data_IF_903928111955
#
_entry.id   IF_903928111955
#
_cell.length_a   1.000
_cell.length_b   1.000
_cell.length_c   1.000
_cell.angle_alpha   90.00
_cell.angle_beta   90.00
_cell.angle_gamma   90.00
#
_symmetry.space_group_name_H-M   'P 1'
#
loop_
_entity.id
_entity.type
_entity.pdbx_description
1 polymer ?
#
# COMPACT_ATOMS: atom_id res chain seq x y z
N UNK A 1 -11.31 -2.56 -8.88
CA UNK A 1 -9.58 -2.88 -9.71
C UNK A 1 -9.13 -1.88 -10.66
N UNK A 2 -10.06 -1.26 -10.68
CA UNK A 2 -9.19 0.24 -12.52
C UNK A 2 -8.87 1.54 -11.15
N UNK A 3 -10.10 1.62 -10.21
CA UNK A 3 -9.68 2.75 -9.35
C UNK A 3 -8.11 2.87 -9.06
N UNK A 4 -7.94 1.63 -7.96
CA UNK A 4 -6.36 1.86 -7.35
C UNK A 4 -5.18 2.13 -8.70
N UNK A 5 -5.16 0.80 -9.88
CA UNK A 5 -4.70 0.86 -10.61
C UNK A 5 -4.20 2.12 -11.32
N UNK A 6 -5.40 2.85 -11.71
CA UNK A 6 -5.54 4.32 -12.29
C UNK A 6 -4.91 5.42 -11.27
N UNK A 7 -4.91 5.38 -10.05
CA UNK A 7 -4.49 6.22 -9.26
C UNK A 7 -2.46 5.68 -8.91
N UNK A 8 -2.31 4.14 -9.45
CA UNK A 8 -1.02 4.66 -9.33
C UNK A 8 0.20 4.76 -10.58
N UNK A 9 -0.68 4.94 -11.46
CA UNK A 9 -0.56 5.56 -13.06
C UNK A 9 -0.51 7.00 -12.95
N UNK A 10 -1.68 7.56 -12.23
CA UNK A 10 -2.34 9.15 -12.89
C UNK A 10 -1.15 9.78 -11.80
N UNK A 11 -1.30 9.06 -10.79
CA UNK A 11 -0.45 10.14 -9.12
C UNK A 11 1.22 10.54 -10.21
N UNK A 12 1.95 9.74 -10.06
CA UNK A 12 3.06 10.10 -10.25
C UNK A 12 3.41 11.38 -12.07
N UNK A 13 2.28 11.29 -12.83
CA UNK A 13 2.53 11.50 -14.27
C UNK A 13 1.83 13.19 -13.47
N UNK A 14 0.76 13.03 -12.58
CA UNK A 14 0.13 14.18 -12.57
C UNK A 14 1.42 15.60 -11.76
N UNK A 15 1.92 14.71 -10.61
CA UNK A 15 2.41 15.55 -9.80
C UNK A 15 4.05 15.95 -10.58
N UNK A 16 4.50 14.81 -11.69
CA UNK A 16 5.84 15.12 -12.05
C UNK A 16 5.38 16.20 -13.52
N UNK A 17 4.67 16.30 -14.09
CA UNK A 17 3.73 17.18 -14.93
C UNK A 17 3.79 18.28 -14.25
N UNK A 18 2.45 18.83 -13.34
CA UNK A 18 2.35 19.99 -12.61
C UNK A 18 3.78 20.80 -11.68
N UNK A 19 4.36 19.98 -11.32
CA UNK A 19 5.72 20.47 -10.37
C UNK A 19 6.30 20.96 -11.50
N UNK A 20 6.64 20.49 -12.83
CA UNK A 20 7.71 20.57 -13.86
C UNK A 20 7.41 21.83 -14.55
N UNK A 21 5.76 22.69 -14.82
CA UNK A 21 5.21 23.72 -15.39
C UNK A 21 5.55 24.77 -14.09
N UNK A 22 5.39 24.74 -12.76
CA UNK A 22 5.68 25.34 -11.88
C UNK A 22 6.96 25.57 -11.51
N UNK A 23 7.86 24.52 -11.69
CA UNK A 23 9.42 24.68 -12.00
C UNK A 23 9.61 25.83 -13.08
N UNK A 24 9.17 25.73 -14.35
CA UNK A 24 9.59 26.41 -15.48
C UNK A 24 9.25 28.07 -14.99
N UNK A 25 7.86 28.16 -14.06
CA UNK A 25 7.54 29.51 -13.97
C UNK A 25 8.00 29.75 -12.28
N UNK A 26 8.23 29.33 -11.81
CA UNK A 26 9.76 29.67 -10.48
C UNK A 26 10.94 29.97 -10.56
N UNK A 27 11.23 29.48 -11.97
CA UNK A 27 13.18 29.40 -12.04
C UNK A 27 13.98 28.49 -11.66
N UNK A 28 12.82 27.38 -11.35
CA UNK A 28 13.64 25.57 -10.97
C UNK A 28 13.03 24.81 -11.95
N UNK A 29 14.09 24.57 -12.98
CA UNK A 29 13.94 23.43 -13.77
C UNK A 29 13.57 22.21 -13.43
N UNK A 30 14.02 21.75 -12.57
CA UNK A 30 14.17 20.41 -11.96
C UNK A 30 13.47 19.48 -11.13
N UNK A 31 12.22 20.76 -10.71
CA UNK A 31 11.19 20.97 -9.38
C UNK A 31 10.37 19.53 -9.83
N UNK A 32 9.80 19.58 -11.12
CA UNK A 32 9.08 17.96 -11.40
C UNK A 32 9.90 16.84 -11.16
N UNK A 33 10.98 16.73 -11.53
CA UNK A 33 12.18 15.13 -11.07
C UNK A 33 12.34 15.38 -9.50
N UNK A 34 12.34 16.38 -8.99
CA UNK A 34 12.70 16.52 -7.31
C UNK A 34 11.38 16.01 -6.50
N UNK A 35 9.90 16.41 -6.74
CA UNK A 35 9.18 16.57 -6.25
C UNK A 35 8.49 14.96 -6.48
N UNK A 36 9.08 14.22 -7.60
CA UNK A 36 8.54 12.81 -7.69
C UNK A 36 9.62 11.45 -7.44
N UNK A 37 10.87 11.93 -7.04
CA UNK A 37 11.59 11.68 -6.38
C UNK A 37 11.12 11.65 -4.85
N UNK A 38 11.18 13.07 -4.13
CA UNK A 38 10.60 12.69 -2.72
C UNK A 38 9.06 11.91 -2.65
N UNK A 39 7.91 12.13 -3.79
CA UNK A 39 6.90 11.46 -3.48
C UNK A 39 7.30 9.58 -3.96
N UNK A 40 7.93 8.91 -4.58
CA UNK A 40 8.58 7.78 -4.70
C UNK A 40 9.09 7.21 -3.02
N UNK A 41 10.25 7.99 -2.90
CA UNK A 41 10.89 7.78 -1.28
C UNK A 41 10.09 7.93 -0.47
N UNK A 42 8.87 8.50 -0.03
CA UNK A 42 7.96 8.87 0.65
C UNK A 42 6.98 7.56 0.75
N UNK A 43 6.04 7.04 -0.29
CA UNK A 43 5.27 6.38 -0.90
C UNK A 43 5.86 5.00 -0.42
N UNK A 44 7.12 4.74 -0.99
CA UNK A 44 8.04 3.37 -0.60
C UNK A 44 8.00 3.31 0.60
N UNK A 45 8.53 3.86 1.69
CA UNK A 45 8.95 3.95 3.23
C UNK A 45 7.18 3.60 3.88
N UNK A 46 6.02 4.40 3.69
CA UNK A 46 4.55 4.12 4.21
C UNK A 46 4.09 3.00 3.60
N UNK A 47 4.60 2.88 2.54
CA UNK A 47 3.89 1.62 2.09
C UNK A 47 4.26 0.29 2.19
N UNK A 48 5.85 -0.04 2.56
CA UNK A 48 6.27 -1.21 3.42
C UNK A 48 6.06 -1.01 4.77
N UNK A 49 5.65 -0.11 5.55
CA UNK A 49 5.27 -0.64 6.43
C UNK A 49 4.35 -0.73 6.67
N UNK A 50 3.04 -0.56 5.80
CA UNK A 50 1.98 -0.43 6.17
C UNK A 50 1.50 -2.19 5.18
N UNK A 51 1.83 -2.48 4.29
CA UNK A 51 1.89 -3.79 3.85
C UNK A 51 2.34 -4.87 4.94
N UNK A 52 3.39 -4.34 5.52
CA UNK A 52 3.93 -5.21 7.05
C UNK A 52 3.10 -5.46 7.51
N UNK A 53 2.36 -4.12 8.60
CA UNK A 53 1.22 -4.39 9.11
C UNK A 53 0.10 -4.95 8.63
N UNK A 54 -0.24 -4.79 7.84
CA UNK A 54 -1.91 -5.75 7.01
C UNK A 54 -1.48 -7.10 7.16
N UNK A 55 -0.48 -7.35 6.28
CA UNK A 55 -0.20 -8.76 6.33
C UNK A 55 -0.19 -8.84 8.09
N UNK A 56 0.86 -8.74 8.83
CA UNK A 56 1.28 -9.24 10.05
C UNK A 56 -0.05 -9.38 10.78
N UNK A 57 -0.90 -8.20 10.83
CA UNK A 57 -2.24 -8.11 11.81
C UNK A 57 -3.17 -9.46 11.07
N UNK A 58 -3.43 -9.34 9.91
CA UNK A 58 -4.24 -10.54 9.25
C UNK A 58 -4.01 -11.77 9.85
N UNK A 59 -3.03 -12.04 9.52
CA UNK A 59 -2.41 -13.48 9.54
C UNK A 59 -2.32 -13.67 11.33
N UNK A 60 -1.98 -13.07 12.28
CA UNK A 60 -2.33 -13.15 13.99
C UNK A 60 -3.59 -13.03 13.80
N UNK A 61 -4.78 -12.60 13.30
CA UNK A 61 -5.56 -12.64 13.58
C UNK A 61 -6.49 -14.44 13.08
N UNK A 62 -5.69 -14.57 12.17
CA UNK A 62 -6.30 -15.85 11.39
C UNK A 62 -5.72 -17.46 11.82
N UNK A 63 -4.33 -16.79 12.78
CA UNK A 63 -3.99 -17.79 13.22
C UNK A 63 -4.23 -17.93 14.73
N UNK A 64 -4.57 -17.02 15.43
CA UNK A 64 -5.45 -17.06 16.57
C UNK A 64 -7.11 -17.03 16.25
N UNK A 65 -7.70 -17.22 15.12
CA UNK A 65 -8.96 -18.08 15.12
C UNK A 65 -8.80 -19.74 15.24
N UNK A 66 -7.49 -20.12 14.25
CA UNK A 66 -7.49 -21.17 14.13
C UNK A 66 -6.83 -21.93 15.57
N UNK A 67 -5.79 -21.27 15.95
CA UNK A 67 -5.69 -21.60 17.92
C UNK A 67 -6.55 -22.57 18.53
N UNK A 68 -7.61 -21.42 18.76
CA UNK A 68 -9.05 -21.56 19.39
C UNK A 68 -9.65 -22.92 19.10
N UNK A 69 -9.68 -22.57 17.42
CA UNK A 69 -10.32 -23.78 16.62
C UNK A 69 -9.46 -25.39 17.12
N UNK A 70 -8.77 -25.65 17.31
CA UNK A 70 -8.01 -26.49 18.14
C UNK A 70 -8.25 -27.02 19.43
N UNK A 71 -9.43 -26.04 20.10
CA UNK A 71 -9.98 -26.90 21.79
C UNK A 71 -9.44 -26.20 22.42
N UNK A 72 -8.54 -24.98 22.13
CA UNK A 72 -7.89 -23.98 23.26
C UNK A 72 -8.96 -22.44 23.22
N UNK A 73 -9.06 -22.44 24.54
CA UNK A 73 -10.01 -20.95 25.02
C UNK A 73 -11.59 -21.45 24.70
N UNK A 74 -11.75 -22.51 24.75
CA UNK A 74 -13.38 -23.26 24.64
C UNK A 74 -13.73 -23.81 23.99
N UNK A 75 -12.66 -23.78 22.93
CA UNK A 75 -12.64 -24.75 21.30
C UNK A 75 -13.83 -24.06 20.16
N UNK A 76 -14.32 -24.60 19.22
CA UNK A 76 -15.18 -24.06 18.61
C UNK A 76 -16.60 -24.02 18.93
N UNK A 77 -17.22 -23.11 18.62
CA UNK A 77 -18.71 -21.86 18.99
C UNK A 77 -18.43 -21.67 20.61
N UNK A 78 -17.32 -21.72 20.93
CA UNK A 78 -17.48 -20.61 22.14
C UNK A 78 -17.33 -18.80 21.87
N UNK A 79 -17.28 -18.19 23.06
CA UNK A 79 -17.31 -16.94 22.65
C UNK A 79 -15.92 -16.53 22.23
N UNK A 80 -15.09 -16.58 22.80
CA UNK A 80 -14.21 -16.35 21.97
C UNK A 80 -13.84 -17.15 20.85
N UNK A 81 -14.08 -17.87 20.43
CA UNK A 81 -13.90 -18.62 18.73
C UNK A 81 -14.82 -17.16 17.94
N UNK A 82 -16.05 -17.14 18.18
CA UNK A 82 -17.29 -16.15 17.44
C UNK A 82 -16.14 -14.77 17.68
N UNK A 83 -15.61 -14.29 18.83
CA UNK A 83 -14.83 -12.94 18.61
C UNK A 83 -12.93 -13.12 17.62
N UNK A 84 -12.88 -13.86 17.54
CA UNK A 84 -11.81 -14.54 16.88
C UNK A 84 -12.13 -14.74 15.19
N UNK A 85 -13.34 -15.06 14.59
CA UNK A 85 -13.57 -15.05 13.79
C UNK A 85 -14.06 -13.52 13.77
N UNK A 86 -14.63 -13.05 14.15
CA UNK A 86 -14.77 -11.78 13.67
C UNK A 86 -13.25 -10.78 13.59
N UNK A 87 -12.54 -11.35 14.01
CA UNK A 87 -11.03 -10.37 14.17
C UNK A 87 -10.66 -10.79 12.62
N UNK A 88 -10.58 -12.17 12.25
CA UNK A 88 -10.13 -12.52 11.14
C UNK A 88 -11.21 -12.40 9.80
N UNK A 89 -11.95 -12.35 9.83
CA UNK A 89 -13.43 -11.56 8.76
C UNK A 89 -12.51 -10.12 8.75
N UNK A 90 -12.03 -9.26 9.21
CA UNK A 90 -11.82 -7.95 9.46
C UNK A 90 -9.93 -8.29 8.77
N UNK A 91 -9.17 -9.21 9.20
CA UNK A 91 -8.25 -9.52 8.66
C UNK A 91 -8.01 -9.88 7.26
N UNK A 92 -8.84 -10.84 6.61
CA UNK A 92 -9.09 -11.24 5.47
C UNK A 92 -8.76 -10.05 4.08
N UNK A 93 -9.57 -9.13 4.30
CA UNK A 93 -8.95 -7.42 3.26
C UNK A 93 -7.80 -7.30 3.49
N UNK A 94 -6.80 -7.09 4.69
CA UNK A 94 -5.66 -7.16 5.30
C UNK A 94 -5.01 -7.80 4.97
N UNK A 95 -4.93 -8.99 4.93
CA UNK A 95 -4.17 -10.36 4.57
C UNK A 95 -3.65 -10.43 3.10
N UNK A 96 -4.90 -10.84 2.22
CA UNK A 96 -5.47 -11.26 1.21
C UNK A 96 -5.45 -10.32 0.16
N UNK A 97 -5.98 -9.01 0.55
CA UNK A 97 -6.30 -7.63 -0.77
C UNK A 97 -5.38 -6.52 -0.42
N UNK A 98 -5.51 -6.06 0.21
CA UNK A 98 -4.70 -4.55 0.53
C UNK A 98 -3.18 -4.88 0.98
N UNK A 99 -2.80 -5.44 1.58
CA UNK A 99 -1.56 -5.70 1.93
C UNK A 99 -0.58 -6.01 0.64
N UNK A 100 -0.83 -7.43 0.16
CA UNK A 100 0.02 -8.05 -0.52
C UNK A 100 0.15 -6.89 -2.24
N UNK A 101 -1.64 -5.81 -2.82
CA UNK A 101 -1.25 -5.27 -3.15
C UNK A 101 -0.41 -3.85 -3.06
N UNK A 102 -0.21 -3.74 -1.73
CA UNK A 102 0.76 -2.23 -1.58
C UNK A 102 2.20 -2.78 -2.00
N UNK A 103 2.61 -3.85 -2.20
CA UNK A 103 3.78 -4.20 -2.73
C UNK A 103 4.05 -4.39 -4.27
N UNK A 104 2.82 -4.60 -4.70
CA UNK A 104 3.08 -4.00 -6.36
C UNK A 104 2.69 -2.67 -6.27
N UNK A 105 1.76 -2.09 -5.75
CA UNK A 105 1.65 -0.47 -6.18
C UNK A 105 3.01 0.11 -6.21
N UNK A 106 3.82 -0.04 -5.02
CA UNK A 106 4.64 0.49 -4.90
C UNK A 106 5.94 0.03 -5.94
N UNK A 107 6.21 -1.21 -6.58
CA UNK A 107 6.92 -1.57 -7.46
C UNK A 107 6.75 -0.99 -8.70
N UNK A 108 4.96 -0.49 -9.03
CA UNK A 108 4.61 0.03 -10.10
C UNK A 108 5.00 1.47 -10.19
N UNK A 109 4.83 2.34 -8.65
CA UNK A 109 5.42 3.68 -8.76
C UNK A 109 6.75 3.45 -9.23
N UNK A 110 7.90 2.86 -8.57
CA UNK A 110 8.96 2.87 -8.93
C UNK A 110 9.37 2.57 -10.80
N UNK A 111 8.35 1.74 -11.46
CA UNK A 111 8.65 1.70 -12.54
C UNK A 111 8.24 2.54 -13.64
N UNK A 112 6.73 3.43 -13.12
CA UNK A 112 6.30 4.15 -14.05
C UNK A 112 7.13 5.50 -14.01
N UNK A 113 7.99 6.41 -12.78
CA UNK A 113 8.73 7.27 -12.02
C UNK A 113 9.32 6.82 -13.19
N UNK A 114 10.13 5.84 -13.42
CA UNK A 114 12.06 5.76 -14.16
C UNK A 114 11.32 5.97 -15.65
N UNK A 115 10.19 5.20 -16.21
CA UNK A 115 10.34 5.25 -17.43
C UNK A 115 9.73 6.51 -17.90
N UNK A 116 9.30 7.38 -17.12
CA UNK A 116 8.32 8.80 -17.60
C UNK A 116 9.34 9.58 -16.98
N UNK A 117 10.93 9.61 -16.80
CA UNK A 117 11.58 10.46 -16.18
C UNK A 117 11.86 11.69 -16.67
N UNK A 118 13.15 11.47 -18.00
CA UNK A 118 12.48 12.50 -19.52
C UNK A 118 11.92 12.98 -19.65
N UNK A 119 10.48 12.87 -19.04
CA UNK A 119 9.23 13.94 -19.38
C UNK A 119 9.33 15.01 -17.95
N UNK A 120 9.60 14.59 -16.75
CA UNK A 120 9.89 15.11 -15.92
C UNK A 120 11.35 16.27 -15.25
N UNK A 121 12.04 16.21 -16.39
CA UNK A 121 13.30 16.78 -16.59
C UNK A 121 13.30 17.85 -17.17
#
# INVERSE_FOLDING_TARGET
>A
MIKPGALAIISPMAVGVVFRILGHYTGQPLLGAKVVASMLMFATVAGILMALFLNTAGGAWDNAKKYIETGALGGKGSESHKAAVTGDTVGDPFKDTAGPSLHVLIKMLATITLVMAPIFL
#
